data_IF_698600144666
#
_entry.id   IF_698600144666
#
_cell.length_a   1.000
_cell.length_b   1.000
_cell.length_c   1.000
_cell.angle_alpha   90.00
_cell.angle_beta   90.00
_cell.angle_gamma   90.00
#
_symmetry.space_group_name_H-M   'P 1'
#
loop_
_entity.id
_entity.type
_entity.pdbx_description
1 polymer ?
#
# COMPACT_ATOMS: atom_id res chain seq x y z
N UNK A 1 -7.54 4.78 2.69
CA UNK A 1 -6.31 5.08 3.48
C UNK A 1 -5.18 4.17 2.02
N UNK A 2 -5.27 2.87 1.41
CA UNK A 2 -5.08 2.48 0.33
C UNK A 2 -4.53 3.41 -0.81
N UNK A 3 -5.52 4.30 -1.15
CA UNK A 3 -5.47 4.93 -2.57
C UNK A 3 -4.19 5.98 -2.01
N UNK A 4 -4.37 6.79 -0.49
CA UNK A 4 -3.48 7.54 -0.48
C UNK A 4 -1.88 6.86 -0.40
N UNK A 5 -1.63 6.03 0.24
CA UNK A 5 -0.61 4.82 0.36
C UNK A 5 -0.25 5.04 -1.10
N UNK A 6 -0.80 4.67 -2.04
CA UNK A 6 -0.31 4.69 -3.29
C UNK A 6 0.22 6.45 -4.06
N UNK A 7 -0.73 7.20 -3.92
CA UNK A 7 -0.12 8.72 -3.89
C UNK A 7 0.97 8.61 -3.45
N UNK A 8 1.32 8.87 -2.25
CA UNK A 8 2.82 8.46 -1.37
C UNK A 8 4.13 7.96 -2.29
N UNK A 9 3.21 6.75 -2.77
CA UNK A 9 4.98 6.04 -3.67
C UNK A 9 4.83 6.71 -4.73
N UNK A 10 3.91 6.84 -5.09
CA UNK A 10 3.84 7.22 -7.34
C UNK A 10 4.18 8.91 -7.17
N UNK A 11 4.06 9.74 -6.43
CA UNK A 11 4.78 11.38 -6.36
C UNK A 11 5.65 11.31 -5.98
N UNK A 12 7.34 11.77 -6.91
CA UNK A 12 7.78 11.61 -5.88
C UNK A 12 8.72 12.60 -5.06
N UNK A 13 7.75 13.97 -5.19
CA UNK A 13 8.22 14.84 -4.11
C UNK A 13 6.79 15.05 -2.50
N UNK A 14 6.29 13.49 -3.09
CA UNK A 14 5.23 13.69 -1.55
C UNK A 14 5.69 13.08 -0.05
N UNK A 15 5.51 13.81 0.62
CA UNK A 15 5.96 13.80 1.84
C UNK A 15 4.57 13.05 2.92
N UNK A 16 4.61 12.02 4.09
CA UNK A 16 4.02 11.80 4.78
C UNK A 16 2.83 12.92 5.07
N UNK A 17 3.39 14.05 5.35
CA UNK A 17 2.47 15.03 5.81
C UNK A 17 1.34 16.09 4.37
N UNK A 18 2.31 15.69 3.51
CA UNK A 18 1.33 16.54 2.45
C UNK A 18 0.23 16.01 1.99
N UNK A 19 0.13 14.50 1.81
CA UNK A 19 -0.71 13.72 1.49
C UNK A 19 -1.89 13.15 2.42
N UNK A 20 -1.58 13.77 3.21
CA UNK A 20 -2.70 13.90 4.61
C UNK A 20 -3.42 15.43 4.60
N UNK A 21 -3.06 16.02 3.47
CA UNK A 21 -3.51 17.41 3.41
C UNK A 21 -4.01 17.50 1.93
N UNK A 22 -5.54 18.14 2.30
CA UNK A 22 -6.25 18.85 1.21
C UNK A 22 -6.39 20.10 1.37
N UNK A 23 -5.87 21.41 0.07
CA UNK A 23 -6.13 22.76 0.46
C UNK A 23 -5.80 23.11 1.96
N UNK A 24 -4.73 22.69 2.50
CA UNK A 24 -4.16 23.10 4.11
C UNK A 24 -5.43 22.37 5.39
N UNK A 25 -6.02 21.62 4.95
CA UNK A 25 -6.82 21.17 5.81
C UNK A 25 -6.31 19.59 5.99
N UNK A 26 -6.45 19.41 7.29
CA UNK A 26 -6.21 17.90 7.17
C UNK A 26 -7.42 16.92 6.71
N UNK A 27 -7.08 15.71 6.35
CA UNK A 27 -8.12 14.87 5.40
C UNK A 27 -8.54 14.44 6.95
N UNK A 28 -9.83 14.48 7.50
CA UNK A 28 -10.25 13.80 8.83
C UNK A 28 -11.90 13.02 8.20
N UNK A 29 -11.71 12.17 8.78
CA UNK A 29 -13.00 10.83 8.69
C UNK A 29 -14.07 12.02 9.07
N UNK A 30 -15.49 11.38 8.67
CA UNK A 30 -16.86 12.24 8.85
C UNK A 30 -16.54 12.62 10.56
N UNK A 31 -16.80 13.74 11.19
CA UNK A 31 -17.03 14.23 12.36
C UNK A 31 -17.55 12.98 13.28
N UNK A 32 -17.11 13.01 14.61
CA UNK A 32 -18.07 12.21 15.66
C UNK A 32 -19.41 13.19 16.21
N UNK A 33 -20.04 12.46 16.95
CA UNK A 33 -21.48 12.86 17.30
C UNK A 33 -20.51 14.03 18.16
N UNK A 34 -19.37 14.16 18.61
CA UNK A 34 -18.81 15.49 19.61
C UNK A 34 -18.64 16.63 18.70
N UNK A 35 -18.63 16.58 17.51
CA UNK A 35 -17.53 17.42 16.54
C UNK A 35 -15.94 17.46 16.00
N UNK A 36 -15.69 16.41 16.74
CA UNK A 36 -14.14 15.71 16.65
C UNK A 36 -13.73 15.13 15.50
N UNK A 37 -13.06 15.97 14.41
CA UNK A 37 -12.82 15.03 13.08
C UNK A 37 -11.78 14.44 13.24
N UNK A 38 -11.51 13.33 13.47
CA UNK A 38 -10.68 12.30 13.68
C UNK A 38 -9.75 12.37 12.45
N UNK A 39 -8.53 13.13 12.39
CA UNK A 39 -7.66 13.18 11.76
C UNK A 39 -6.54 12.00 11.28
N UNK A 40 -6.56 11.74 9.89
CA UNK A 40 -5.75 10.68 9.34
C UNK A 40 -4.31 10.77 10.01
N UNK A 41 -3.49 10.62 10.89
CA UNK A 41 -2.19 11.01 11.32
C UNK A 41 -1.48 10.28 10.05
N UNK A 42 -0.42 11.34 9.55
CA UNK A 42 0.52 11.05 8.92
C UNK A 42 1.24 9.60 9.47
N UNK A 43 1.47 9.46 10.63
CA UNK A 43 2.30 8.37 10.95
C UNK A 43 1.26 6.41 10.86
N UNK A 44 0.05 6.84 10.28
CA UNK A 44 -0.73 5.95 10.21
C UNK A 44 -0.97 5.16 8.18
N UNK A 45 -0.51 6.02 7.99
CA UNK A 45 0.59 6.22 6.24
C UNK A 45 1.84 4.82 6.17
N UNK A 46 2.72 5.66 7.47
CA UNK A 46 3.86 4.44 7.62
C UNK A 46 3.72 3.33 8.39
N UNK A 47 2.63 3.54 9.28
CA UNK A 47 2.46 2.04 9.68
C UNK A 47 1.86 0.88 8.75
N UNK A 48 0.63 1.10 7.54
CA UNK A 48 -0.13 0.89 6.50
C UNK A 48 0.96 0.01 5.72
N UNK A 49 1.88 1.40 5.33
CA UNK A 49 3.49 0.60 4.36
C UNK A 49 4.30 -0.21 4.95
N UNK A 50 4.35 -0.33 6.43
CA UNK A 50 5.30 -1.53 7.02
C UNK A 50 4.58 -2.28 7.05
N UNK A 51 3.13 -2.49 7.70
CA UNK A 51 2.46 -3.88 7.24
C UNK A 51 2.59 -4.10 5.95
N UNK A 52 1.92 -3.78 4.76
CA UNK A 52 2.08 -3.97 3.27
C UNK A 52 3.19 -4.54 3.20
N UNK A 53 4.87 -4.17 3.53
CA UNK A 53 5.94 -4.22 3.16
C UNK A 53 6.41 -5.95 3.90
N UNK A 54 5.76 -6.22 4.94
CA UNK A 54 5.80 -6.91 5.58
C UNK A 54 5.37 -8.40 5.07
N UNK A 55 4.07 -8.25 4.28
CA UNK A 55 3.59 -9.13 3.24
C UNK A 55 3.98 -9.92 2.05
N UNK A 56 5.65 -10.21 2.03
CA UNK A 56 6.38 -10.74 1.00
C UNK A 56 5.27 -12.23 1.01
N UNK A 57 5.53 -12.75 1.52
CA UNK A 57 4.98 -14.44 1.38
C UNK A 57 3.33 -14.03 0.80
N UNK A 58 2.59 -12.85 0.95
CA UNK A 58 1.56 -13.07 0.03
C UNK A 58 1.42 -12.67 -0.89
N UNK A 59 2.18 -11.71 -1.42
CA UNK A 59 3.15 -11.11 -2.55
C UNK A 59 4.18 -12.20 -3.43
N UNK A 60 4.72 -13.12 -2.96
CA UNK A 60 4.81 -14.35 -3.88
C UNK A 60 3.59 -15.19 -4.23
N UNK A 61 2.32 -15.50 -2.96
CA UNK A 61 1.88 -16.29 -3.74
C UNK A 61 0.73 -16.13 -4.41
N UNK A 62 0.61 -14.34 -4.48
CA UNK A 62 -0.23 -14.09 -5.52
C UNK A 62 0.42 -13.81 -6.96
N UNK A 63 1.50 -13.99 -6.92
CA UNK A 63 2.50 -13.76 -8.21
C UNK A 63 2.25 -15.05 -9.10
N UNK A 64 2.30 -15.94 -8.13
CA UNK A 64 2.38 -17.43 -8.67
C UNK A 64 1.19 -17.89 -9.15
N UNK A 65 0.18 -17.41 -8.09
CA UNK A 65 -1.38 -17.62 -8.67
C UNK A 65 -1.75 -17.06 -10.29
N UNK A 66 -1.41 -15.98 -10.29
CA UNK A 66 -1.55 -14.91 -11.53
C UNK A 66 -1.04 -15.40 -12.67
N UNK A 67 0.44 -15.78 -12.36
CA UNK A 67 0.73 -16.48 -13.72
C UNK A 67 0.43 -17.90 -13.85
N UNK A 68 -0.01 -18.58 -12.97
CA UNK A 68 -0.60 -20.14 -13.47
C UNK A 68 -1.78 -19.61 -13.88
N UNK A 69 -2.34 -18.59 -13.69
CA UNK A 69 -3.74 -18.39 -14.09
C UNK A 69 -3.54 -17.54 -15.81
N UNK A 70 -2.77 -17.07 -16.35
CA UNK A 70 -2.27 -16.13 -17.51
C UNK A 70 -0.70 -16.33 -17.52
N UNK A 71 0.16 -17.32 -17.87
CA UNK A 71 1.63 -17.30 -18.74
C UNK A 71 2.20 -16.21 -18.95
N UNK A 72 1.47 -15.22 -19.80
CA UNK A 72 1.70 -14.10 -20.71
C UNK A 72 1.84 -13.05 -19.41
N UNK A 73 0.95 -12.86 -18.43
CA UNK A 73 0.65 -12.26 -17.15
C UNK A 73 2.62 -11.27 -16.94
N UNK A 74 2.45 -9.75 -17.11
CA UNK A 74 3.69 -9.09 -16.33
C UNK A 74 3.68 -9.15 -14.96
N UNK A 75 3.10 -9.39 -14.45
CA UNK A 75 2.75 -9.47 -13.16
C UNK A 75 3.92 -10.05 -12.17
N UNK A 76 4.75 -10.58 -12.13
CA UNK A 76 5.97 -11.04 -12.14
C UNK A 76 7.00 -9.84 -12.56
N UNK A 77 6.87 -9.14 -13.23
CA UNK A 77 8.44 -8.18 -13.41
C UNK A 77 7.79 -7.14 -13.20
N UNK A 78 6.39 -6.89 -12.16
CA UNK A 78 6.05 -5.16 -11.86
C UNK A 78 7.25 -4.93 -10.94
N UNK A 79 7.74 -3.58 -11.89
CA UNK A 79 9.13 -2.81 -10.91
C UNK A 79 8.42 -2.51 -9.44
N UNK A 80 9.39 -2.66 -8.31
CA UNK A 80 8.46 -2.12 -6.59
C UNK A 80 9.27 -0.53 -6.64
N UNK A 81 9.99 0.13 -7.69
CA UNK A 81 10.57 0.53 -7.57
C UNK A 81 10.12 2.07 -6.88
N UNK A 82 10.83 2.94 -5.55
CA UNK A 82 11.13 3.46 -4.70
C UNK A 82 12.31 4.85 -5.14
N UNK A 83 11.43 6.26 -5.02
CA UNK A 83 12.38 7.18 -5.09
C UNK A 83 13.40 6.95 -4.14
N UNK A 84 14.95 7.04 -3.79
CA UNK A 84 15.99 6.23 -3.42
C UNK A 84 15.49 7.60 -1.76
N UNK A 85 15.46 8.60 -2.10
CA UNK A 85 15.18 9.83 -1.04
C UNK A 85 14.02 9.70 -0.16
N UNK A 86 13.27 8.66 -0.71
CA UNK A 86 12.36 8.18 0.28
C UNK A 86 12.82 6.95 1.07
N UNK A 87 13.43 6.47 1.01
CA UNK A 87 13.93 5.14 2.06
C UNK A 87 14.91 5.48 2.86
N UNK A 88 15.81 6.00 2.45
CA UNK A 88 16.55 7.02 4.11
C UNK A 88 17.52 5.58 3.85
N UNK A 89 17.09 4.35 4.03
CA UNK A 89 18.08 3.06 4.72
C UNK A 89 17.35 1.74 3.13
N UNK A 90 18.20 1.00 3.32
CA UNK A 90 17.94 -0.23 2.07
C UNK A 90 16.34 -1.09 2.89
N UNK A 91 16.99 -1.33 4.46
CA UNK A 91 15.69 -2.07 5.09
C UNK A 91 14.13 -1.55 4.36
N UNK A 92 14.19 -0.08 4.32
CA UNK A 92 13.16 0.57 4.44
C UNK A 92 12.44 0.64 2.63
N UNK A 93 14.00 1.01 2.15
CA UNK A 93 13.60 0.50 0.43
C UNK A 93 12.84 -0.81 0.20
N UNK A 94 13.00 -1.29 0.50
CA UNK A 94 12.60 -3.16 0.75
C UNK A 94 11.18 -3.40 1.11
N UNK A 95 10.93 -2.76 2.05
CA UNK A 95 9.35 -2.47 2.55
C UNK A 95 8.89 -1.77 2.11
N UNK A 96 9.46 -0.36 1.04
CA UNK A 96 8.06 0.64 0.32
C UNK A 96 7.98 -0.40 -0.91
N UNK A 97 9.07 -0.58 -1.39
CA UNK A 97 9.25 -1.71 -2.64
C UNK A 97 8.23 -2.84 -2.89
N UNK A 98 8.22 -3.67 -1.67
CA UNK A 98 7.57 -4.53 -1.60
C UNK A 98 6.10 -4.69 -1.61
N UNK A 99 5.67 -2.94 -0.53
CA UNK A 99 4.47 -2.56 -0.26
C UNK A 99 3.98 -1.66 -2.09
N UNK A 100 4.82 -1.29 -2.44
CA UNK A 100 4.11 -0.79 -4.20
C UNK A 100 3.70 -1.69 -4.49
N UNK A 101 5.07 -3.02 -4.85
CA UNK A 101 4.25 -4.17 -5.83
C UNK A 101 2.91 -5.03 -5.04
N UNK A 102 2.96 -4.86 -3.70
CA UNK A 102 1.59 -5.71 -3.26
C UNK A 102 0.38 -4.56 -3.97
N UNK A 103 0.43 -3.09 -4.33
CA UNK A 103 -0.41 -2.09 -4.27
C UNK A 103 -1.01 -2.00 -5.69
N UNK A 104 0.10 -2.69 -6.62
CA UNK A 104 0.09 -2.67 -7.97
C UNK A 104 -0.84 -4.07 -8.33
N UNK A 105 -0.55 -5.03 -7.86
CA UNK A 105 -0.98 -6.15 -8.07
C UNK A 105 -2.62 -6.28 -7.22
N UNK A 106 -2.81 -5.77 -6.34
CA UNK A 106 -4.18 -5.99 -5.53
C UNK A 106 -5.47 -5.67 -7.11
N UNK A 107 -5.13 -4.86 -7.61
CA UNK A 107 -6.38 -4.53 -8.85
C UNK A 107 -6.21 -5.75 -9.75
N UNK A 108 -4.82 -6.16 -9.99
CA UNK A 108 -4.77 -7.22 -11.67
C UNK A 108 -5.83 -8.83 -10.84
N UNK A 109 -4.91 -8.86 -9.30
CA UNK A 109 -6.15 -9.93 -8.52
C UNK A 109 -7.11 -9.76 -8.76
N UNK A 110 -8.01 -9.07 -8.30
CA UNK A 110 -9.55 -8.56 -7.94
C UNK A 110 -10.09 -8.44 -9.58
N UNK A 111 -9.44 -7.91 -10.63
CA UNK A 111 -9.95 -8.39 -11.45
C UNK A 111 -10.09 -10.31 -11.92
N UNK A 112 -8.53 -10.77 -12.05
CA UNK A 112 -9.12 -12.03 -12.27
C UNK A 112 -9.31 -12.78 -11.43
N UNK A 113 -9.92 -12.60 -9.87
CA UNK A 113 -10.66 -13.40 -9.21
C UNK A 113 -11.89 -13.38 -8.40
N UNK A 114 -11.64 -11.68 -9.01
CA UNK A 114 -13.29 -11.99 -8.24
C UNK A 114 -13.61 -11.33 -6.67
N UNK A 115 -12.28 -11.31 -6.33
CA UNK A 115 -12.00 -11.57 -4.68
C UNK A 115 -10.88 -10.32 -4.63
N UNK A 116 -11.40 -9.75 -2.93
CA UNK A 116 -10.80 -8.35 -2.39
C UNK A 116 -9.35 -9.33 -2.09
N UNK A 117 -8.46 -9.07 -2.30
CA UNK A 117 -7.18 -9.47 -1.87
C UNK A 117 -6.52 -9.25 -0.55
N UNK A 118 -6.93 -8.29 0.24
CA UNK A 118 -6.71 -8.10 1.29
C UNK A 118 -7.33 -8.66 1.87
N UNK A 119 -8.69 -9.27 2.27
CA UNK A 119 -8.66 -10.01 3.44
C UNK A 119 -7.99 -11.39 2.83
N UNK A 120 -7.95 -11.69 1.68
CA UNK A 120 -7.76 -13.22 1.56
C UNK A 120 -6.02 -13.48 1.78
N UNK A 121 -5.34 -12.12 1.71
CA UNK A 121 -4.25 -12.19 2.41
C UNK A 121 -3.11 -11.66 3.56
N UNK A 122 -4.70 -10.99 3.99
CA UNK A 122 -3.98 -9.90 5.30
C UNK A 122 -4.16 -10.62 6.52
N UNK A 123 -4.65 -12.16 6.91
CA UNK A 123 -5.60 -12.94 7.81
C UNK A 123 -4.16 -13.44 8.87
N UNK A 124 -3.10 -13.21 8.55
CA UNK A 124 -1.88 -13.26 9.24
C UNK A 124 -0.96 -12.49 9.91
N UNK A 125 -0.83 -11.40 9.02
CA UNK A 125 -0.32 -9.76 10.14
C UNK A 125 -1.08 -8.94 10.88
N UNK A 126 -1.81 -9.65 12.13
CA UNK A 126 -2.76 -8.89 13.01
C UNK A 126 -1.62 -8.08 13.41
N UNK A 127 -2.87 -6.87 13.65
CA UNK A 127 -2.41 -5.84 14.72
C UNK A 127 -1.72 -6.22 15.81
N UNK A 128 -0.88 -6.88 16.59
CA UNK A 128 -1.06 -6.87 17.65
C UNK A 128 0.06 -5.73 18.69
#
# INVERSE_FOLDING_TARGET
MISRAADYLNQAGATYRGIVRHERCLIGYEPDESGHQPTVCHTRIWRLLGWLGGLTGSLVTAREQLLKGDPNSLCHRIDGSVPPHKARSQERLATLETARQLLLIAPQWEQRFDRPFFPQFATRAGFG
#
